data_IF_789643474895
#
_entry.id   IF_789643474895
#
_cell.length_a   1.000
_cell.length_b   1.000
_cell.length_c   1.000
_cell.angle_alpha   90.00
_cell.angle_beta   90.00
_cell.angle_gamma   90.00
#
_symmetry.space_group_name_H-M   'P 1'
#
loop_
_entity.id
_entity.type
_entity.pdbx_description
1 polymer ?
#
# COMPACT_ATOMS: atom_id res chain seq x y z
N UNK A 1 -42.27 -17.00 -5.05
CA UNK A 1 -40.52 -17.38 -5.45
C UNK A 1 -40.34 -17.83 -3.86
N UNK A 2 -39.36 -19.07 -3.91
CA UNK A 2 -38.39 -19.35 -2.18
C UNK A 2 -37.71 -18.04 -2.09
N UNK A 3 -37.11 -17.83 -0.73
CA UNK A 3 -36.48 -17.10 -0.55
C UNK A 3 -34.68 -17.49 -1.00
N UNK A 4 -33.58 -17.23 -1.58
CA UNK A 4 -32.44 -17.58 -1.87
C UNK A 4 -31.84 -17.15 -0.36
N UNK A 5 -30.90 -17.96 -0.70
CA UNK A 5 -29.95 -18.34 0.85
C UNK A 5 -28.99 -18.52 0.51
N UNK A 6 -28.05 -17.86 0.94
CA UNK A 6 -26.70 -17.77 0.91
C UNK A 6 -25.79 -17.75 1.84
N UNK A 7 -24.51 -18.89 1.90
CA UNK A 7 -23.24 -19.09 2.58
C UNK A 7 -21.97 -18.59 2.37
N UNK A 8 -21.69 -18.55 3.57
CA UNK A 8 -20.05 -17.78 3.23
C UNK A 8 -19.30 -17.40 4.65
N UNK A 9 -17.90 -17.39 4.57
CA UNK A 9 -17.21 -17.08 5.50
C UNK A 9 -16.38 -16.25 5.88
N UNK A 10 -16.51 -15.34 6.84
CA UNK A 10 -15.78 -14.05 7.39
C UNK A 10 -14.38 -14.37 7.97
N UNK A 11 -13.15 -14.51 7.59
CA UNK A 11 -11.70 -15.07 8.25
C UNK A 11 -11.71 -14.70 9.34
N UNK A 12 -11.71 -15.02 10.40
CA UNK A 12 -10.84 -15.59 11.58
C UNK A 12 -9.83 -15.88 12.12
N UNK A 13 -8.65 -15.54 12.48
CA UNK A 13 -7.81 -16.43 13.09
C UNK A 13 -8.01 -17.18 14.68
N UNK A 14 -8.50 -16.65 15.07
CA UNK A 14 -8.63 -17.26 16.69
C UNK A 14 -9.94 -18.29 16.78
N UNK A 15 -10.20 -18.27 15.20
CA UNK A 15 -12.15 -19.35 14.96
C UNK A 15 -12.85 -18.40 15.85
N UNK A 16 -12.94 -16.99 16.12
CA UNK A 16 -13.92 -16.19 16.63
C UNK A 16 -13.75 -14.67 16.61
N UNK A 17 -14.75 -14.37 16.01
CA UNK A 17 -15.37 -12.52 15.96
C UNK A 17 -15.82 -12.05 17.34
N UNK A 18 -14.86 -10.71 16.99
CA UNK A 18 -15.34 -9.90 18.72
C UNK A 18 -15.85 -8.92 18.16
N UNK A 19 -17.67 -9.69 17.96
CA UNK A 19 -18.49 -8.15 17.44
C UNK A 19 -18.80 -6.78 17.97
N UNK A 20 -18.11 -6.67 19.20
CA UNK A 20 -18.05 -5.33 19.66
C UNK A 20 -16.63 -5.00 18.86
N UNK A 21 -15.59 -5.17 17.58
CA UNK A 21 -15.02 -4.66 17.25
C UNK A 21 -15.71 -4.27 15.68
N UNK A 22 -17.19 -4.28 15.58
CA UNK A 22 -17.56 -4.40 14.36
C UNK A 22 -18.12 -2.89 13.91
N UNK A 23 -17.61 -2.62 12.57
CA UNK A 23 -17.64 -1.21 12.50
C UNK A 23 -16.06 -0.32 12.93
N UNK A 24 -15.36 -0.36 14.03
CA UNK A 24 -14.12 0.06 14.40
C UNK A 24 -13.05 0.62 13.20
N UNK A 25 -13.38 0.16 11.91
CA UNK A 25 -12.20 -0.10 11.14
C UNK A 25 -12.55 0.90 10.16
N UNK A 26 -11.16 1.89 9.70
CA UNK A 26 -11.25 3.35 8.83
C UNK A 26 -11.28 2.22 7.13
N UNK A 27 -10.91 1.25 6.95
CA UNK A 27 -11.04 0.81 5.93
C UNK A 27 -11.52 -0.38 5.27
N UNK A 28 -12.25 -0.28 4.12
CA UNK A 28 -12.90 1.09 3.73
C UNK A 28 -13.46 2.29 4.58
N UNK A 29 -13.46 3.59 4.45
CA UNK A 29 -14.15 3.76 4.82
C UNK A 29 -15.35 4.06 5.17
N UNK A 30 -15.75 3.77 6.30
CA UNK A 30 -16.97 3.65 7.45
C UNK A 30 -17.67 4.45 8.02
N UNK A 31 -18.59 4.73 8.30
CA UNK A 31 -19.47 5.51 9.50
C UNK A 31 -19.69 4.38 10.21
N UNK A 32 -19.48 4.08 11.55
CA UNK A 32 -19.58 3.01 12.00
C UNK A 32 -20.55 3.47 13.94
N UNK A 33 -21.31 3.52 14.19
CA UNK A 33 -21.66 3.09 15.80
C UNK A 33 -22.21 2.15 15.89
N UNK A 34 -21.72 1.56 17.18
CA UNK A 34 -21.76 0.33 17.73
C UNK A 34 -21.77 0.55 19.35
N UNK A 35 -22.98 -0.04 19.56
CA UNK A 35 -23.48 0.53 21.46
C UNK A 35 -23.53 -1.29 21.57
N UNK A 36 -22.62 -1.47 22.64
CA UNK A 36 -22.79 -2.71 23.02
C UNK A 36 -23.61 -2.38 24.37
N UNK A 37 -24.68 -3.32 24.88
CA UNK A 37 -25.10 -3.18 26.39
C UNK A 37 -24.86 -4.47 27.07
N UNK A 38 -25.44 -5.02 28.15
CA UNK A 38 -25.00 -6.37 28.89
C UNK A 38 -25.87 -7.07 27.78
N UNK A 39 -27.18 -7.41 27.26
CA UNK A 39 -28.11 -8.10 26.70
C UNK A 39 -28.33 -7.85 25.49
N UNK A 40 -27.73 -6.79 24.18
CA UNK A 40 -28.14 -6.21 23.36
C UNK A 40 -26.92 -5.58 23.01
N UNK A 41 -25.94 -5.97 21.66
CA UNK A 41 -25.12 -4.89 21.06
C UNK A 41 -25.85 -4.62 19.85
N UNK A 42 -26.07 -3.17 19.59
CA UNK A 42 -26.47 -2.73 18.39
C UNK A 42 -25.38 -2.13 17.39
N UNK A 43 -24.94 -2.58 16.26
CA UNK A 43 -24.26 -2.54 15.44
C UNK A 43 -25.03 -1.62 14.20
N UNK A 44 -24.98 -0.40 14.11
CA UNK A 44 -24.74 0.64 11.81
C UNK A 44 -23.47 1.06 12.08
N UNK A 45 -23.65 0.30 10.46
CA UNK A 45 -22.42 0.02 9.69
C UNK A 45 -23.18 1.05 8.84
N UNK A 46 -22.21 2.27 8.29
CA UNK A 46 -22.80 2.61 6.71
C UNK A 46 -21.34 2.74 5.68
N UNK A 47 -21.26 1.94 4.78
CA UNK A 47 -20.18 1.86 3.76
C UNK A 47 -20.39 2.62 2.27
N UNK A 48 -19.93 3.45 1.85
CA UNK A 48 -20.38 3.81 0.31
C UNK A 48 -18.99 3.06 -0.27
N UNK A 49 -19.43 2.19 -1.24
CA UNK A 49 -18.31 1.48 -2.54
C UNK A 49 -19.05 1.20 -3.79
N UNK A 50 -17.94 1.84 -4.37
CA UNK A 50 -18.23 1.25 -6.13
C UNK A 50 -18.75 -0.61 -6.23
N UNK A 51 -20.25 -0.61 -7.04
CA UNK A 51 -20.94 -1.99 -7.29
C UNK A 51 -19.47 -2.42 -7.81
N UNK A 52 -18.54 -2.63 -8.63
CA UNK A 52 -17.68 -3.40 -9.44
C UNK A 52 -16.49 -3.24 -8.57
N UNK A 53 -16.48 -4.47 -8.14
CA UNK A 53 -14.89 -4.84 -7.59
C UNK A 53 -14.41 -5.70 -8.08
N UNK A 54 -15.22 -6.27 -9.59
CA UNK A 54 -14.30 -5.86 -11.01
C UNK A 54 -13.02 -4.81 -11.13
N UNK A 55 -11.89 -4.77 -10.70
CA UNK A 55 -11.42 -4.17 -11.29
C UNK A 55 -11.38 -4.00 -12.68
N UNK A 56 -12.21 -3.38 -13.06
CA UNK A 56 -12.28 -2.13 -14.48
C UNK A 56 -10.89 -2.42 -15.45
N UNK A 57 -10.59 -3.09 -16.46
CA UNK A 57 -9.17 -2.79 -16.67
C UNK A 57 -8.74 -2.22 -16.90
N UNK A 58 -9.43 -0.90 -17.56
CA UNK A 58 -9.34 0.24 -17.80
C UNK A 58 -8.61 1.22 -16.69
N UNK A 59 -8.57 0.93 -15.52
CA UNK A 59 -8.40 1.61 -14.27
C UNK A 59 -6.62 2.14 -14.78
N UNK A 60 -5.69 1.60 -15.16
CA UNK A 60 -4.32 1.99 -15.66
C UNK A 60 -4.24 3.22 -17.10
N UNK A 61 -5.76 3.40 -17.75
CA UNK A 61 -6.12 3.75 -18.57
C UNK A 61 -6.74 5.73 -18.12
N UNK A 62 -6.72 5.46 -16.94
CA UNK A 62 -7.26 6.64 -16.53
C UNK A 62 -6.63 8.03 -16.85
N UNK A 63 -4.90 7.75 -16.31
CA UNK A 63 -4.19 8.98 -16.52
C UNK A 63 -3.90 9.63 -17.92
N UNK A 64 -4.11 8.72 -19.07
CA UNK A 64 -3.99 9.02 -20.44
C UNK A 64 -5.45 8.97 -20.98
N UNK A 65 -6.59 8.90 -20.27
CA UNK A 65 -8.14 9.51 -20.30
C UNK A 65 -8.27 10.91 -20.20
N UNK A 66 -7.55 11.43 -18.64
CA UNK A 66 -7.55 12.29 -17.90
C UNK A 66 -6.37 13.04 -18.98
N UNK A 67 -5.57 13.05 -19.80
CA UNK A 67 -4.31 13.59 -20.59
C UNK A 67 -5.38 13.99 -21.95
N UNK A 68 -6.35 12.67 -22.71
CA UNK A 68 -6.64 12.61 -24.23
C UNK A 68 -8.19 13.66 -23.31
N UNK A 69 -8.79 13.78 -22.12
CA UNK A 69 -9.59 14.81 -21.66
C UNK A 69 -9.10 16.12 -21.58
N UNK A 70 -7.78 16.36 -20.84
CA UNK A 70 -7.59 17.54 -20.94
C UNK A 70 -6.78 18.17 -22.09
N UNK A 71 -6.36 17.48 -23.11
CA UNK A 71 -6.36 18.02 -24.63
C UNK A 71 -7.67 18.39 -25.75
N UNK A 72 -8.90 17.47 -24.97
CA UNK A 72 -9.99 17.59 -25.65
C UNK A 72 -10.73 18.68 -25.18
N UNK A 73 -10.66 19.31 -23.48
CA UNK A 73 -11.51 20.28 -22.65
C UNK A 73 -11.32 21.23 -23.32
N UNK A 74 -9.99 21.56 -24.16
CA UNK A 74 -9.93 23.44 -24.84
C UNK A 74 -10.77 23.60 -25.60
N UNK A 75 -10.95 22.57 -27.15
CA UNK A 75 -11.99 23.09 -27.92
C UNK A 75 -13.42 22.80 -27.19
N UNK A 76 -13.64 21.82 -26.64
CA UNK A 76 -15.20 20.82 -26.07
C UNK A 76 -16.24 21.67 -25.33
N UNK A 77 -15.33 22.54 -24.44
CA UNK A 77 -16.23 23.02 -23.66
C UNK A 77 -17.35 23.92 -23.21
N UNK A 78 -17.90 24.00 -24.60
CA UNK A 78 -18.69 24.71 -25.36
C UNK A 78 -19.95 23.94 -25.82
N UNK A 79 -19.55 22.42 -25.97
CA UNK A 79 -20.85 21.28 -25.82
C UNK A 79 -20.33 20.79 -24.20
N UNK A 80 -21.84 21.83 -23.77
CA UNK A 80 -21.92 20.94 -22.34
C UNK A 80 -22.39 19.65 -22.56
N UNK A 81 -20.88 18.61 -21.90
CA UNK A 81 -20.97 17.54 -21.68
C UNK A 81 -21.79 17.52 -20.97
N UNK A 82 -23.04 17.42 -20.80
CA UNK A 82 -24.10 16.14 -19.59
C UNK A 82 -23.01 15.25 -19.38
N UNK A 83 -22.74 15.73 -18.19
CA UNK A 83 -21.90 14.44 -17.67
C UNK A 83 -21.97 13.17 -17.90
N UNK A 84 -21.35 12.58 -18.58
CA UNK A 84 -21.46 11.30 -18.42
C UNK A 84 -22.12 10.65 -17.69
N UNK A 85 -22.55 10.21 -16.92
CA UNK A 85 -22.64 9.28 -15.80
C UNK A 85 -21.64 8.01 -15.70
N UNK A 86 -20.38 8.26 -16.05
CA UNK A 86 -19.39 7.29 -15.76
C UNK A 86 -19.90 6.87 -14.89
N UNK A 87 -20.37 5.24 -14.65
CA UNK A 87 -21.50 4.44 -14.24
C UNK A 87 -20.77 4.33 -12.53
N UNK A 88 -20.21 5.47 -11.83
CA UNK A 88 -20.13 4.64 -10.43
C UNK A 88 -20.89 5.15 -9.71
N UNK A 89 -22.19 3.71 -9.67
CA UNK A 89 -22.92 3.44 -9.36
C UNK A 89 -22.45 3.34 -7.86
N UNK A 90 -22.38 4.26 -6.91
CA UNK A 90 -21.81 4.13 -5.52
C UNK A 90 -23.22 3.59 -4.96
N UNK A 91 -22.90 2.25 -4.00
CA UNK A 91 -23.85 1.61 -3.27
C UNK A 91 -23.54 2.07 -1.82
N UNK A 92 -24.44 2.59 -1.42
CA UNK A 92 -24.65 2.96 -0.02
C UNK A 92 -25.16 1.54 0.75
N UNK A 93 -24.36 0.83 1.81
CA UNK A 93 -24.87 0.02 2.39
C UNK A 93 -24.80 0.17 4.10
N UNK A 94 -25.92 -0.63 4.30
CA UNK A 94 -25.98 -0.20 5.84
C UNK A 94 -26.40 -1.74 6.94
N UNK A 95 -25.71 -2.04 8.01
CA UNK A 95 -25.61 -3.68 8.29
C UNK A 95 -26.83 -2.38 10.02
N UNK A 96 -27.69 -3.53 10.24
CA UNK A 96 -28.21 -3.12 11.74
C UNK A 96 -28.37 -4.12 11.76
N UNK A 97 -27.79 -4.74 13.02
CA UNK A 97 -27.64 -5.78 14.05
C UNK A 97 -28.01 -5.75 15.64
N UNK A 98 -28.35 -6.92 15.66
CA UNK A 98 -28.45 -7.69 17.80
C UNK A 98 -27.74 -8.90 17.64
N UNK A 99 -26.40 -8.73 18.70
CA UNK A 99 -26.21 -9.86 19.07
C UNK A 99 -27.41 -10.98 19.81
N UNK A 100 -27.10 -12.17 19.35
CA UNK A 100 -28.36 -12.45 20.15
C UNK A 100 -27.69 -13.73 20.98
N UNK A 101 -27.84 -14.72 21.89
CA UNK A 101 -27.42 -15.83 22.77
C UNK A 101 -28.14 -17.01 23.14
N UNK A 102 -28.33 -17.72 21.79
CA UNK A 102 -29.10 -18.82 22.40
C UNK A 102 -28.27 -20.07 22.84
N UNK A 103 -28.46 -20.38 24.20
CA UNK A 103 -27.37 -21.40 24.68
C UNK A 103 -25.56 -21.36 24.03
N UNK A 104 -24.94 -21.89 24.05
CA UNK A 104 -23.68 -22.00 23.90
C UNK A 104 -23.30 -21.10 22.75
N UNK A 105 -24.23 -20.82 21.37
CA UNK A 105 -23.83 -20.15 20.20
C UNK A 105 -24.53 -18.51 20.79
N UNK A 106 -23.52 -17.82 20.08
CA UNK A 106 -23.74 -16.23 20.28
C UNK A 106 -22.96 -16.25 18.43
N UNK A 107 -24.55 -15.72 18.18
CA UNK A 107 -24.16 -15.22 16.68
C UNK A 107 -24.79 -13.90 16.89
N UNK A 108 -24.72 -12.90 15.57
CA UNK A 108 -24.67 -11.75 15.59
C UNK A 108 -26.13 -11.95 14.25
N UNK A 109 -27.74 -11.26 14.55
CA UNK A 109 -28.38 -11.00 13.72
C UNK A 109 -28.51 -10.01 13.18
N UNK A 110 -28.93 -9.60 11.72
CA UNK A 110 -29.17 -8.21 11.14
C UNK A 110 -29.69 -8.40 10.04
N UNK A 111 -29.57 -6.92 9.21
CA UNK A 111 -29.96 -6.85 8.08
C UNK A 111 -29.06 -5.80 7.20
N UNK A 112 -28.34 -6.24 5.98
CA UNK A 112 -28.14 -5.48 5.26
C UNK A 112 -28.78 -4.66 3.95
N UNK A 113 -28.72 -3.39 3.82
CA UNK A 113 -29.63 -2.47 3.18
C UNK A 113 -28.84 -2.13 2.13
N UNK A 114 -29.14 -2.54 1.06
CA UNK A 114 -28.34 -1.98 0.01
C UNK A 114 -28.93 -0.96 -0.89
N UNK A 115 -28.75 0.29 -1.27
CA UNK A 115 -28.89 1.23 -2.23
C UNK A 115 -28.09 1.37 -3.38
N UNK A 116 -28.84 1.08 -4.62
CA UNK A 116 -28.14 1.09 -5.73
C UNK A 116 -27.88 2.53 -6.46
N UNK A 117 -28.95 3.21 -6.14
CA UNK A 117 -29.14 4.53 -6.42
C UNK A 117 -28.52 5.90 -5.36
N UNK A 118 -27.89 6.57 -5.87
CA UNK A 118 -27.76 7.88 -5.01
C UNK A 118 -28.86 8.90 -4.26
N UNK A 119 -30.13 8.73 -4.68
CA UNK A 119 -31.64 9.22 -4.27
C UNK A 119 -31.51 9.26 -3.11
N UNK A 120 -31.27 8.42 -2.08
CA UNK A 120 -30.81 8.59 -0.95
C UNK A 120 -30.29 9.91 -0.59
N UNK A 121 -30.42 10.55 0.29
CA UNK A 121 -30.17 11.58 0.22
C UNK A 121 -28.85 11.63 1.27
N UNK A 122 -27.93 11.42 0.84
CA UNK A 122 -26.34 11.39 1.77
C UNK A 122 -26.79 12.03 3.22
N UNK A 123 -26.69 13.51 3.14
CA UNK A 123 -27.47 14.38 4.27
C UNK A 123 -28.29 13.68 4.72
N UNK A 124 -29.58 13.10 4.62
CA UNK A 124 -29.84 12.39 5.71
C UNK A 124 -29.43 11.49 6.18
N UNK A 125 -28.68 10.51 5.49
CA UNK A 125 -27.82 9.32 6.12
C UNK A 125 -26.82 10.19 7.38
N UNK A 126 -25.77 10.84 7.17
CA UNK A 126 -24.99 11.22 7.39
C UNK A 126 -25.73 12.56 8.83
N UNK A 127 -26.86 12.90 9.08
CA UNK A 127 -27.67 13.80 9.67
C UNK A 127 -28.29 12.69 10.84
N UNK A 128 -28.89 11.43 10.22
CA UNK A 128 -28.97 10.62 10.85
C UNK A 128 -28.61 9.58 11.85
N UNK A 129 -26.88 9.75 11.65
CA UNK A 129 -25.80 9.11 12.14
C UNK A 129 -25.58 9.91 13.06
N UNK A 130 -25.03 10.97 12.77
CA UNK A 130 -24.27 11.94 13.57
C UNK A 130 -25.25 12.32 14.79
N UNK A 131 -26.95 12.08 14.43
CA UNK A 131 -27.75 12.64 15.86
C UNK A 131 -28.45 11.63 16.71
N UNK A 132 -27.25 10.22 16.04
CA UNK A 132 -27.67 8.74 16.37
C UNK A 132 -29.37 8.88 16.26
N UNK A 133 -30.21 9.44 16.06
CA UNK A 133 -31.64 9.74 14.94
C UNK A 133 -31.82 8.69 14.19
N UNK A 134 -30.60 7.49 13.66
CA UNK A 134 -30.86 6.60 12.92
C UNK A 134 -31.31 4.94 13.91
N UNK A 135 -31.80 5.22 15.30
CA UNK A 135 -32.00 4.03 16.37
C UNK A 135 -33.23 4.56 16.67
N UNK A 136 -33.94 5.65 16.32
CA UNK A 136 -35.15 5.77 16.19
C UNK A 136 -36.11 4.66 15.61
N UNK A 137 -37.16 4.18 15.99
CA UNK A 137 -37.64 3.11 15.45
C UNK A 137 -38.45 3.64 14.01
N UNK A 138 -38.59 4.86 14.21
CA UNK A 138 -39.93 5.33 12.88
C UNK A 138 -38.48 5.74 11.86
N UNK A 139 -37.63 6.12 12.38
CA UNK A 139 -35.99 6.47 10.85
C UNK A 139 -36.04 5.17 10.59
N UNK A 140 -35.62 3.93 11.02
CA UNK A 140 -35.09 2.86 10.89
C UNK A 140 -36.20 2.49 10.00
N UNK A 141 -37.60 2.09 10.28
CA UNK A 141 -38.58 2.08 9.42
C UNK A 141 -38.70 2.57 8.26
N UNK A 142 -37.90 3.80 8.00
CA UNK A 142 -38.25 4.60 6.97
C UNK A 142 -37.15 4.34 5.93
N UNK A 143 -35.89 4.30 6.29
CA UNK A 143 -34.52 3.68 5.96
C UNK A 143 -34.69 2.11 5.42
N UNK A 144 -34.79 1.06 5.95
CA UNK A 144 -35.46 -0.27 6.00
C UNK A 144 -36.90 -0.67 4.56
N UNK A 145 -37.82 0.22 4.04
CA UNK A 145 -39.01 0.84 3.40
C UNK A 145 -37.75 1.50 1.94
N UNK A 146 -37.25 1.66 1.97
CA UNK A 146 -36.47 2.98 1.12
C UNK A 146 -35.18 1.79 0.15
N UNK A 147 -35.04 0.95 0.83
CA UNK A 147 -33.48 -0.34 0.66
C UNK A 147 -34.58 -0.86 -0.41
N UNK A 148 -33.56 -0.86 -1.73
CA UNK A 148 -34.20 -2.08 -2.77
C UNK A 148 -33.57 -3.47 -2.87
N UNK A 149 -32.91 -3.20 -2.02
CA UNK A 149 -32.19 -4.63 -1.40
C UNK A 149 -31.87 -4.89 0.19
N UNK A 150 -32.53 -6.28 0.57
CA UNK A 150 -32.43 -6.26 1.80
C UNK A 150 -31.89 -7.99 2.15
N UNK A 151 -30.78 -8.22 2.82
CA UNK A 151 -30.41 -9.39 3.20
C UNK A 151 -30.30 -9.25 4.84
N UNK A 152 -31.19 -10.54 4.99
CA UNK A 152 -31.19 -10.71 6.70
C UNK A 152 -30.00 -11.54 6.85
N UNK A 153 -29.34 -11.70 7.65
CA UNK A 153 -28.06 -12.51 7.73
C UNK A 153 -28.06 -12.76 9.24
N UNK A 154 -27.55 -14.07 9.41
CA UNK A 154 -26.90 -14.25 11.01
C UNK A 154 -25.25 -14.79 10.59
N UNK A 155 -24.73 -14.47 11.85
CA UNK A 155 -23.23 -14.69 11.53
C UNK A 155 -22.47 -15.20 12.93
N UNK A 156 -21.84 -15.66 12.61
CA UNK A 156 -21.85 -16.98 13.87
C UNK A 156 -20.08 -16.35 14.38
N UNK A 157 -19.48 -16.48 15.40
CA UNK A 157 -18.50 -16.17 16.13
C UNK A 157 -18.03 -16.40 15.68
N UNK A 158 -17.81 -18.10 14.92
CA UNK A 158 -16.64 -18.49 14.24
C UNK A 158 -16.96 -17.65 12.71
N UNK A 159 -17.11 -17.10 12.25
CA UNK A 159 -16.90 -16.19 11.09
C UNK A 159 -18.23 -16.76 10.00
N UNK A 160 -18.82 -17.97 10.25
CA UNK A 160 -19.77 -18.27 9.40
C UNK A 160 -21.14 -17.61 8.95
N UNK A 161 -21.18 -16.80 7.84
CA UNK A 161 -21.98 -16.05 7.88
C UNK A 161 -23.29 -16.70 6.72
N UNK A 162 -24.64 -16.67 7.19
CA UNK A 162 -26.08 -17.10 6.24
C UNK A 162 -26.74 -16.02 6.25
N UNK A 163 -26.86 -15.40 4.55
CA UNK A 163 -27.77 -14.91 4.09
C UNK A 163 -28.81 -15.27 3.65
N UNK A 164 -30.04 -14.16 3.86
CA UNK A 164 -31.50 -14.37 2.96
C UNK A 164 -31.92 -13.88 2.97
N UNK A 165 -32.24 -13.46 1.29
CA UNK A 165 -32.52 -12.40 0.63
C UNK A 165 -33.93 -12.17 0.74
N UNK A 166 -34.28 -11.20 0.85
CA UNK A 166 -35.94 -10.51 1.06
C UNK A 166 -35.65 -9.06 0.20
N UNK A 167 -36.61 -9.05 -0.59
CA UNK A 167 -37.54 -8.28 -1.50
C UNK A 167 -38.53 -7.43 -0.96
N UNK A 168 -38.42 -5.93 -1.22
CA UNK A 168 -39.89 -5.36 -1.00
C UNK A 168 -40.61 -5.74 -2.00
N UNK A 169 -41.54 -5.87 -1.71
CA UNK A 169 -42.85 -6.22 -2.35
C UNK A 169 -43.26 -5.33 -3.78
N UNK A 170 -42.77 -4.16 -3.52
CA UNK A 170 -43.01 -3.28 -4.99
C UNK A 170 -42.04 -3.92 -5.90
N UNK A 171 -40.76 -4.27 -5.57
CA UNK A 171 -39.21 -4.30 -6.57
C UNK A 171 -39.17 -5.55 -7.58
N UNK A 172 -40.25 -6.47 -6.21
CA UNK A 172 -41.08 -7.62 -7.49
C UNK A 172 -41.34 -7.49 -8.76
N UNK A 173 -42.52 -6.91 -8.39
CA UNK A 173 -43.14 -6.33 -9.91
C UNK A 173 -42.10 -6.00 -11.42
N UNK A 174 -41.18 -5.52 -10.78
CA UNK A 174 -39.74 -4.61 -12.01
C UNK A 174 -38.95 -6.11 -12.32
N UNK A 175 -38.59 -7.27 -11.59
CA UNK A 175 -37.87 -8.42 -11.52
C UNK A 175 -38.85 -9.30 -12.41
N UNK A 176 -38.16 -9.52 -13.53
CA UNK A 176 -38.73 -10.13 -14.79
C UNK A 176 -37.88 -10.99 -15.05
N UNK A 177 -38.12 -12.21 -16.07
CA UNK A 177 -37.83 -13.48 -16.02
C UNK A 177 -36.42 -13.93 -16.94
N UNK A 178 -35.34 -12.31 -17.16
CA UNK A 178 -34.37 -12.50 -17.40
C UNK A 178 -33.32 -13.27 -16.85
N UNK A 179 -32.25 -13.81 -17.86
CA UNK A 179 -31.07 -14.71 -17.42
C UNK A 179 -29.85 -13.57 -17.13
N UNK A 180 -30.34 -12.18 -17.14
CA UNK A 180 -29.39 -11.09 -16.64
C UNK A 180 -29.60 -10.51 -14.83
N UNK A 181 -30.79 -11.05 -14.56
CA UNK A 181 -31.31 -10.87 -13.10
C UNK A 181 -30.81 -12.09 -12.11
N UNK A 182 -30.48 -13.01 -12.55
CA UNK A 182 -29.94 -14.22 -11.25
C UNK A 182 -28.28 -13.49 -11.19
N UNK A 183 -28.07 -13.44 -12.86
CA UNK A 183 -27.04 -13.19 -12.31
C UNK A 183 -26.43 -11.55 -11.67
N UNK A 184 -27.46 -10.53 -11.81
CA UNK A 184 -27.60 -9.53 -10.94
C UNK A 184 -27.94 -9.50 -9.63
N UNK A 185 -28.43 -10.49 -8.94
CA UNK A 185 -29.19 -11.06 -7.93
C UNK A 185 -27.94 -11.62 -7.54
N UNK A 186 -26.93 -12.27 -7.72
CA UNK A 186 -25.94 -12.96 -7.45
C UNK A 186 -24.85 -12.21 -6.87
N UNK A 187 -24.60 -11.00 -8.04
CA UNK A 187 -23.48 -10.06 -7.63
C UNK A 187 -23.93 -8.85 -6.46
N UNK A 188 -25.26 -8.69 -6.34
CA UNK A 188 -25.51 -7.57 -5.47
C UNK A 188 -25.41 -8.77 -3.99
N UNK A 189 -25.64 -9.70 -4.05
CA UNK A 189 -25.80 -10.81 -2.89
C UNK A 189 -24.15 -11.00 -2.11
N UNK A 190 -23.06 -10.92 -2.94
CA UNK A 190 -22.17 -11.01 -3.05
C UNK A 190 -21.46 -9.60 -2.45
N UNK A 191 -21.78 -9.10 -3.01
CA UNK A 191 -21.92 -7.10 -2.48
C UNK A 191 -22.37 -6.68 -0.63
N UNK A 192 -23.12 -7.82 -0.62
CA UNK A 192 -23.69 -7.51 0.64
C UNK A 192 -22.79 -8.64 1.62
N UNK A 193 -22.36 -9.52 1.04
CA UNK A 193 -21.56 -10.36 1.90
C UNK A 193 -20.36 -9.33 1.87
N UNK A 194 -19.43 -8.99 1.18
CA UNK A 194 -18.34 -8.37 0.83
C UNK A 194 -18.48 -6.98 1.97
N UNK A 195 -19.76 -6.34 2.10
CA UNK A 195 -19.90 -5.46 2.95
C UNK A 195 -19.70 -6.03 4.61
N UNK A 196 -20.49 -7.05 4.96
CA UNK A 196 -20.45 -7.33 6.48
C UNK A 196 -18.82 -7.81 6.47
N UNK A 197 -18.56 -8.65 5.52
CA UNK A 197 -16.54 -9.44 5.90
C UNK A 197 -16.18 -7.54 6.12
N UNK A 198 -16.20 -7.03 5.15
CA UNK A 198 -15.30 -5.58 5.58
C UNK A 198 -15.66 -4.68 6.42
N UNK A 199 -16.99 -4.99 7.37
CA UNK A 199 -17.41 -4.32 8.56
C UNK A 199 -16.94 -5.36 9.79
N UNK A 200 -16.77 -6.52 9.50
CA UNK A 200 -16.58 -7.31 11.00
C UNK A 200 -14.62 -8.09 10.74
N UNK A 201 -14.63 -8.17 9.76
CA UNK A 201 -13.27 -8.43 9.10
C UNK A 201 -11.59 -7.68 9.66
N UNK A 202 -11.19 -7.85 10.66
CA UNK A 202 -9.86 -7.31 10.77
C UNK A 202 -8.39 -7.23 10.27
N UNK A 203 -8.29 -6.56 8.70
CA UNK A 203 -6.63 -7.06 8.26
C UNK A 203 -5.45 -6.83 9.12
N UNK A 204 -5.39 -7.47 10.05
CA UNK A 204 -4.06 -7.84 10.72
C UNK A 204 -3.16 -7.99 10.06
N UNK A 205 -3.01 -8.80 9.41
CA UNK A 205 -2.27 -10.00 8.64
C UNK A 205 -2.08 -10.17 6.87
N UNK A 206 -2.85 -9.21 6.43
CA UNK A 206 -2.71 -9.13 4.88
C UNK A 206 -3.19 -8.13 4.54
N UNK A 207 -2.61 -6.99 3.46
CA UNK A 207 -3.40 -6.08 2.77
C UNK A 207 -4.71 -6.22 2.31
N UNK A 208 -5.72 -5.26 3.00
CA UNK A 208 -6.99 -4.84 2.54
C UNK A 208 -7.22 -5.12 0.91
N UNK A 209 -6.45 -4.73 0.38
CA UNK A 209 -6.80 -4.89 -1.32
C UNK A 209 -6.87 -6.63 -1.40
N UNK A 210 -6.25 -7.40 -1.05
CA UNK A 210 -6.04 -8.68 -0.96
C UNK A 210 -7.05 -9.85 -0.81
N UNK A 211 -7.89 -9.03 -0.06
CA UNK A 211 -9.32 -9.78 0.67
C UNK A 211 -10.58 -10.43 -0.62
N UNK A 212 -10.14 -10.96 -1.62
CA UNK A 212 -10.77 -11.69 -2.39
C UNK A 212 -10.84 -13.09 -2.12
N UNK A 213 -10.38 -13.40 -1.34
CA UNK A 213 -10.34 -15.17 -0.65
C UNK A 213 -11.78 -15.64 -0.46
N UNK A 214 -12.34 -15.02 0.17
CA UNK A 214 -13.76 -16.00 0.21
C UNK A 214 -15.28 -14.94 -0.35
N UNK A 215 -15.82 -15.99 -0.47
CA UNK A 215 -17.48 -15.41 -1.56
C UNK A 215 -18.68 -16.15 -0.77
N UNK A 216 -19.73 -15.62 -1.14
CA UNK A 216 -21.03 -16.42 -0.95
C UNK A 216 -21.22 -17.71 -1.97
N UNK A 217 -21.61 -18.56 -1.31
CA UNK A 217 -22.35 -19.85 -2.02
C UNK A 217 -24.05 -19.67 -1.73
N UNK A 218 -24.43 -20.69 -3.13
CA UNK A 218 -26.00 -20.92 -2.83
C UNK A 218 -25.78 -21.90 -1.52
N UNK A 219 -27.15 -21.82 -0.76
CA UNK A 219 -27.65 -23.19 -0.08
C UNK A 219 -27.67 -24.60 -0.61
N UNK A 220 -27.57 -24.57 -1.61
CA UNK A 220 -28.07 -25.87 -2.07
C UNK A 220 -26.46 -26.26 -2.73
N UNK A 221 -26.00 -25.43 -2.71
CA UNK A 221 -23.99 -25.85 -2.73
C UNK A 221 -23.49 -26.40 -1.40
N UNK A 222 -23.60 -27.66 -1.40
CA UNK A 222 -23.01 -28.36 -0.32
C UNK A 222 -21.63 -28.22 -0.65
N UNK A 223 -21.36 -27.96 -1.24
CA UNK A 223 -18.94 -27.79 -1.53
C UNK A 223 -18.94 -26.64 -1.48
N UNK A 224 -20.00 -26.11 -0.57
CA UNK A 224 -19.35 -24.33 -0.68
C UNK A 224 -17.73 -24.27 0.36
N UNK A 225 -17.99 -25.14 1.71
CA UNK A 225 -16.70 -24.94 2.69
C UNK A 225 -15.65 -25.92 1.73
N UNK A 226 -15.53 -26.88 0.76
CA UNK A 226 -14.15 -27.56 -0.07
C UNK A 226 -13.88 -26.26 -0.63
N UNK A 227 -14.84 -25.60 -1.28
CA UNK A 227 -14.58 -24.08 -2.10
C UNK A 227 -13.54 -23.34 -1.86
N UNK A 228 -14.86 -22.83 -0.42
CA UNK A 228 -13.41 -21.48 0.65
C UNK A 228 -12.33 -22.08 1.03
N UNK A 229 -11.81 -23.32 1.13
CA UNK A 229 -10.40 -23.77 1.74
C UNK A 229 -9.63 -23.74 0.56
N UNK A 230 -10.33 -24.17 -0.59
CA UNK A 230 -9.52 -24.14 -2.05
C UNK A 230 -8.88 -22.89 -2.92
N UNK A 231 -9.92 -21.99 -2.29
CA UNK A 231 -9.50 -20.51 -2.46
C UNK A 231 -8.62 -20.18 -1.68
N UNK A 232 -8.75 -19.95 -0.61
CA UNK A 232 -7.71 -19.80 0.83
C UNK A 232 -6.22 -20.38 -0.06
N UNK A 233 -6.20 -22.01 0.02
CA UNK A 233 -4.97 -22.60 -0.52
C UNK A 233 -4.20 -22.09 -1.77
N UNK A 234 -5.50 -21.31 -2.35
CA UNK A 234 -4.51 -21.23 -4.10
C UNK A 234 -4.35 -19.60 -3.39
N UNK A 235 -4.37 -19.02 -2.78
CA UNK A 235 -4.33 -17.80 -2.41
C UNK A 235 -2.89 -17.90 -1.65
N UNK A 236 -2.86 -18.35 -0.53
CA UNK A 236 -1.49 -19.26 0.25
C UNK A 236 -0.46 -19.40 -0.77
N UNK A 237 -0.77 -20.21 -1.67
CA UNK A 237 0.33 -20.40 -2.51
C UNK A 237 0.84 -19.44 -3.65
N UNK A 238 -0.18 -18.57 -4.03
CA UNK A 238 -0.12 -17.61 -4.98
C UNK A 238 0.81 -16.75 -4.37
N UNK A 239 0.77 -16.72 -3.48
CA UNK A 239 1.55 -15.10 -2.16
C UNK A 239 2.88 -15.96 -1.78
N UNK A 240 2.93 -17.20 -1.47
CA UNK A 240 4.28 -17.84 -1.22
C UNK A 240 4.76 -17.76 -2.47
N UNK A 241 4.78 -18.46 -3.78
CA UNK A 241 5.26 -18.39 -5.14
C UNK A 241 5.87 -17.09 -5.23
N UNK A 242 4.68 -15.96 -5.62
CA UNK A 242 5.14 -14.68 -5.84
C UNK A 242 6.33 -14.03 -5.19
N UNK A 243 6.34 -14.97 -4.09
CA UNK A 243 7.34 -14.25 -2.98
C UNK A 243 8.56 -13.86 -3.12
N UNK A 244 9.22 -12.88 -3.54
CA UNK A 244 10.34 -12.24 -3.70
C UNK A 244 10.30 -11.06 -2.60
N UNK A 245 9.31 -10.63 -1.52
CA UNK A 245 9.64 -9.65 -0.13
C UNK A 245 9.30 -10.46 0.85
N UNK A 246 9.37 -10.05 1.71
CA UNK A 246 9.44 -10.44 2.99
C UNK A 246 8.07 -9.95 3.47
N UNK A 247 6.69 -9.54 2.98
CA UNK A 247 6.29 -8.74 2.87
C UNK A 247 5.35 -9.80 2.22
N UNK A 248 5.69 -10.23 0.58
CA UNK A 248 4.30 -11.54 0.40
C UNK A 248 4.74 -12.81 1.00
N UNK A 249 5.80 -12.95 1.62
CA UNK A 249 5.49 -14.31 2.60
C UNK A 249 5.11 -14.63 4.33
N UNK A 250 4.77 -13.06 4.29
CA UNK A 250 4.12 -12.71 5.17
C UNK A 250 2.64 -12.93 5.43
N UNK A 251 2.37 -12.53 4.53
CA UNK A 251 0.91 -12.16 3.74
C UNK A 251 0.70 -13.73 3.68
N UNK A 252 1.41 -14.77 3.10
CA UNK A 252 0.99 -16.26 2.82
C UNK A 252 0.31 -16.81 4.24
N UNK A 253 1.86 -16.72 5.47
CA UNK A 253 1.27 -17.03 6.32
C UNK A 253 0.09 -16.56 7.06
N UNK A 254 -0.33 -15.18 7.40
CA UNK A 254 -1.34 -14.73 7.30
C UNK A 254 -2.88 -15.76 6.61
N UNK A 255 -2.81 -15.85 5.44
CA UNK A 255 -3.66 -16.75 4.83
C UNK A 255 -3.74 -17.86 5.13
N UNK A 256 -2.57 -18.55 5.46
CA UNK A 256 -2.81 -20.13 5.93
C UNK A 256 -2.76 -19.98 7.08
N UNK A 257 -3.35 -19.26 8.05
CA UNK A 257 -3.96 -18.73 9.70
C UNK A 257 -5.05 -19.41 9.10
N UNK A 258 -5.58 -18.42 8.14
CA UNK A 258 -7.41 -18.12 8.07
C UNK A 258 -7.46 -20.03 7.63
N UNK A 259 -6.52 -20.48 6.54
CA UNK A 259 -7.51 -22.04 6.40
C UNK A 259 -7.08 -22.69 7.27
N UNK A 260 -6.37 -22.62 7.92
CA UNK A 260 -6.22 -23.42 9.26
C UNK A 260 -7.22 -23.53 9.73
N UNK A 261 -7.76 -22.33 10.74
CA UNK A 261 -8.70 -21.73 11.44
C UNK A 261 -10.30 -22.14 10.43
N UNK A 262 -10.29 -22.30 9.44
CA UNK A 262 -11.46 -22.41 8.72
C UNK A 262 -11.14 -23.70 8.85
N UNK A 263 -10.93 -24.83 8.34
CA UNK A 263 -10.54 -26.00 8.18
C UNK A 263 -11.33 -26.52 9.72
N UNK A 264 -10.65 -26.40 10.43
CA UNK A 264 -10.98 -26.89 12.24
C UNK A 264 -12.40 -26.08 12.52
N UNK A 265 -13.12 -25.66 12.05
CA UNK A 265 -14.27 -24.71 12.34
C UNK A 265 -15.15 -25.81 11.38
N UNK A 266 -14.79 -26.31 10.13
CA UNK A 266 -15.62 -26.88 8.99
C UNK A 266 -16.02 -28.09 10.05
N UNK A 267 -14.41 -28.71 10.19
CA UNK A 267 -14.57 -30.17 10.77
C UNK A 267 -15.23 -30.48 11.69
N UNK A 268 -15.52 -29.15 12.74
CA UNK A 268 -15.87 -29.26 13.81
C UNK A 268 -17.74 -28.76 14.03
N UNK A 269 -17.88 -28.32 12.87
CA UNK A 269 -19.37 -28.03 12.74
C UNK A 269 -20.26 -28.98 11.85
N UNK A 270 -20.98 -29.92 12.10
CA UNK A 270 -21.59 -30.60 11.20
C UNK A 270 -22.70 -29.80 10.05
N UNK A 271 -23.12 -28.84 10.10
CA UNK A 271 -24.02 -27.75 9.26
C UNK A 271 -23.42 -27.06 8.29
N UNK A 272 -22.29 -27.41 8.31
CA UNK A 272 -20.74 -27.13 7.37
C UNK A 272 -20.62 -27.56 6.19
N UNK A 273 -20.67 -29.19 6.82
CA UNK A 273 -20.33 -30.34 6.15
C UNK A 273 -18.59 -30.42 6.02
N UNK A 274 -18.68 -32.21 6.63
CA UNK A 274 -17.36 -32.65 6.81
C UNK A 274 -16.87 -32.85 5.26
N UNK A 275 -16.81 -32.79 4.47
CA UNK A 275 -16.30 -33.34 2.86
C UNK A 275 -15.66 -32.46 2.64
N UNK A 276 -14.19 -32.98 3.07
CA UNK A 276 -12.73 -32.60 2.28
C UNK A 276 -12.19 -33.63 1.64
N UNK A 277 -12.74 -34.26 1.36
CA UNK A 277 -12.06 -35.02 0.68
C UNK A 277 -11.64 -34.68 -1.02
N UNK A 278 -9.91 -34.98 -0.65
CA UNK A 278 -8.96 -34.46 -1.21
C UNK A 278 -7.87 -33.31 -1.13
N UNK A 279 -8.33 -32.82 0.28
CA UNK A 279 -7.62 -31.99 1.00
C UNK A 279 -6.44 -32.70 2.49
N UNK A 280 -6.98 -34.05 2.19
CA UNK A 280 -6.06 -34.69 3.56
C UNK A 280 -4.76 -34.46 3.63
N UNK A 281 -4.25 -34.66 2.27
CA UNK A 281 -2.41 -34.76 2.27
C UNK A 281 -2.37 -32.89 2.53
N UNK A 282 -2.97 -32.40 2.21
CA UNK A 282 -2.48 -30.82 2.56
C UNK A 282 -1.84 -30.50 3.89
N UNK A 283 -0.90 -31.29 4.21
CA UNK A 283 -0.28 -30.14 5.55
C UNK A 283 -0.17 -29.13 5.39
N UNK A 284 -0.98 -28.14 6.13
CA UNK A 284 -0.91 -26.89 6.21
C UNK A 284 0.57 -26.71 7.49
N UNK A 285 1.28 -27.31 7.94
CA UNK A 285 2.51 -27.00 8.49
C UNK A 285 3.38 -27.12 7.64
N UNK A 286 3.48 -28.42 6.68
CA UNK A 286 4.47 -28.17 5.56
C UNK A 286 4.68 -27.26 4.80
N UNK A 287 3.83 -26.25 4.50
CA UNK A 287 3.66 -25.22 3.86
C UNK A 287 3.93 -24.09 4.26
N UNK A 288 4.02 -23.91 5.95
CA UNK A 288 4.33 -23.20 6.82
C UNK A 288 5.79 -23.17 6.82
N UNK A 289 6.44 -24.19 7.63
CA UNK A 289 7.63 -24.52 7.23
C UNK A 289 8.75 -24.29 6.00
N UNK A 290 8.24 -24.45 4.91
CA UNK A 290 8.53 -24.05 3.82
C UNK A 290 8.39 -22.88 3.09
N UNK A 291 7.88 -21.76 4.33
CA UNK A 291 7.55 -20.38 3.63
C UNK A 291 8.79 -19.98 4.77
N UNK A 292 8.63 -20.25 5.94
CA UNK A 292 9.84 -19.72 7.30
C UNK A 292 10.96 -19.87 6.89
N UNK A 293 11.66 -21.34 6.05
CA UNK A 293 12.85 -21.26 5.38
C UNK A 293 12.70 -20.21 4.58
N UNK A 294 12.33 -19.90 3.67
CA UNK A 294 12.40 -18.97 2.88
C UNK A 294 12.43 -17.52 3.09
N UNK A 295 11.75 -17.00 4.18
CA UNK A 295 12.00 -15.55 5.48
C UNK A 295 13.47 -15.45 5.70
N UNK A 296 13.76 -16.85 6.01
CA UNK A 296 15.11 -16.91 6.49
C UNK A 296 16.21 -16.54 5.95
N UNK A 297 16.18 -17.46 4.44
CA UNK A 297 16.80 -17.21 3.28
C UNK A 297 16.69 -14.91 2.85
N UNK A 298 15.77 -15.32 2.80
CA UNK A 298 15.62 -13.52 2.67
C UNK A 298 16.66 -12.58 3.54
N UNK A 299 15.83 -12.86 4.95
CA UNK A 299 16.77 -11.84 6.15
C UNK A 299 18.20 -12.44 6.31
N UNK A 300 18.53 -13.26 5.81
CA UNK A 300 20.05 -13.99 5.62
C UNK A 300 20.88 -12.52 4.39
N UNK A 301 20.34 -13.27 3.45
CA UNK A 301 20.64 -12.32 1.91
C UNK A 301 20.92 -10.58 2.39
N UNK A 302 19.39 -10.14 2.70
CA UNK A 302 19.67 -9.05 3.70
C UNK A 302 20.59 -8.35 4.88
N UNK A 303 21.10 -8.90 5.49
CA UNK A 303 22.09 -9.56 6.49
C UNK A 303 23.08 -8.90 5.76
N UNK A 304 23.67 -9.33 4.42
CA UNK A 304 24.72 -10.07 3.64
C UNK A 304 24.73 -8.84 2.60
N UNK A 305 23.40 -8.31 2.32
CA UNK A 305 23.88 -7.15 1.45
C UNK A 305 24.38 -5.78 2.28
N UNK A 306 23.32 -6.12 3.56
CA UNK A 306 23.98 -4.69 4.39
C UNK A 306 25.23 -4.75 5.18
N UNK A 307 25.95 -5.72 5.65
CA UNK A 307 27.41 -6.17 5.40
C UNK A 307 28.11 -5.33 4.24
N UNK A 308 27.48 -6.11 2.90
CA UNK A 308 28.31 -5.83 1.86
C UNK A 308 28.39 -4.21 1.83
N UNK A 309 27.26 -3.59 1.96
CA UNK A 309 26.89 -2.06 1.55
C UNK A 309 28.21 -1.19 2.89
N UNK A 310 28.03 -1.63 4.09
CA UNK A 310 28.88 -1.50 5.02
C UNK A 310 30.35 -1.40 4.47
N UNK A 311 30.91 -2.67 4.50
CA UNK A 311 31.80 -2.67 3.69
C UNK A 311 32.53 -2.23 2.89
N UNK A 312 31.42 -1.40 1.90
CA UNK A 312 31.49 -0.77 0.96
C UNK A 312 31.96 0.99 1.21
N UNK A 313 30.95 1.01 2.32
CA UNK A 313 31.46 2.75 2.90
C UNK A 313 32.54 2.68 3.89
N UNK A 314 33.26 1.81 4.08
CA UNK A 314 34.29 2.03 5.22
C UNK A 314 35.97 2.89 4.55
N UNK A 315 36.00 2.11 2.84
CA UNK A 315 36.75 3.40 2.32
C UNK A 315 36.35 4.58 2.25
N UNK A 316 35.24 5.12 1.83
CA UNK A 316 34.53 5.63 1.27
C UNK A 316 34.84 7.13 2.86
N UNK A 317 34.38 6.27 3.77
CA UNK A 317 34.34 7.42 4.75
C UNK A 317 35.75 7.46 5.05
N UNK A 318 36.78 6.63 5.15
CA UNK A 318 38.37 6.72 5.39
C UNK A 318 38.60 8.13 4.48
N UNK A 319 38.09 7.37 3.32
CA UNK A 319 38.36 8.46 2.01
C UNK A 319 37.87 10.40 2.17
N UNK A 320 36.92 10.19 2.83
CA UNK A 320 36.26 11.57 3.08
C UNK A 320 37.04 12.01 4.32
N UNK A 321 37.13 11.61 5.59
CA UNK A 321 37.91 11.84 6.55
C UNK A 321 39.34 12.64 5.88
N UNK A 322 40.25 11.73 5.45
CA UNK A 322 41.48 12.32 4.77
C UNK A 322 41.30 13.24 3.88
N UNK A 323 40.26 13.21 3.39
CA UNK A 323 40.22 15.01 2.40
C UNK A 323 39.30 15.94 3.31
N UNK A 324 38.60 15.93 4.40
CA UNK A 324 38.69 16.80 5.45
C UNK A 324 40.34 17.31 6.00
N UNK A 325 40.62 16.35 6.35
CA UNK A 325 42.07 16.64 6.53
C UNK A 325 43.13 17.26 5.87
N UNK A 326 43.08 17.12 4.85
CA UNK A 326 44.21 17.74 4.00
C UNK A 326 43.34 19.24 3.63
N UNK A 327 42.04 19.42 3.27
CA UNK A 327 41.80 20.70 3.71
C UNK A 327 42.03 21.41 4.89
N UNK A 328 41.49 20.99 5.90
CA UNK A 328 41.75 21.60 7.26
C UNK A 328 43.68 22.23 7.28
N UNK A 329 44.32 21.19 7.01
CA UNK A 329 45.97 21.52 6.73
C UNK A 329 46.06 22.25 5.92
N UNK A 330 45.07 21.85 4.27
CA UNK A 330 45.47 23.31 3.61
C UNK A 330 45.14 24.78 3.89
N UNK A 331 44.11 25.05 5.03
CA UNK A 331 43.60 26.40 5.68
C UNK A 331 44.53 26.76 6.49
N UNK A 332 45.27 25.61 7.26
CA UNK A 332 45.79 25.76 8.12
C UNK A 332 47.32 26.70 7.90
N UNK A 333 47.62 25.92 6.86
CA UNK A 333 49.08 26.52 6.15
C UNK A 333 48.88 27.89 5.75
N UNK A 334 47.84 28.01 4.73
CA UNK A 334 47.26 29.33 4.17
C UNK A 334 46.85 30.38 5.66
N UNK A 335 46.23 30.45 6.34
CA UNK A 335 46.32 31.14 7.79
C UNK A 335 47.63 31.42 8.33
N UNK A 336 48.85 29.78 8.50
CA UNK A 336 49.94 30.63 8.90
C UNK A 336 50.82 30.90 8.13
N UNK A 337 50.45 31.76 6.71
CA UNK A 337 51.28 32.14 5.49
C UNK A 337 50.10 33.86 5.95
N UNK A 338 49.59 33.86 5.63
CA UNK A 338 48.64 34.84 5.40
C UNK A 338 48.92 35.66 7.13
N UNK A 339 48.88 35.30 8.23
CA UNK A 339 48.45 36.00 9.39
C UNK A 339 49.78 35.82 9.72
N UNK A 340 50.84 37.17 9.63
CA UNK A 340 52.75 37.25 10.27
C UNK A 340 52.03 37.22 11.97
N UNK A 341 50.82 37.56 12.63
CA UNK A 341 50.87 38.26 14.10
C UNK A 341 50.83 36.68 14.47
N UNK A 342 50.58 35.83 14.31
CA UNK A 342 50.63 34.58 14.88
C UNK A 342 51.94 33.83 15.17
N UNK A 343 52.89 34.12 14.22
CA UNK A 343 54.45 34.30 14.84
C UNK A 343 54.79 35.48 15.21
N UNK A 344 54.37 36.52 15.80
CA UNK A 344 54.54 37.68 16.03
C UNK A 344 53.75 37.74 17.73
N UNK A 345 54.06 37.56 18.46
CA UNK A 345 53.37 37.90 20.00
C UNK A 345 54.26 39.24 20.00
N UNK A 346 53.72 40.53 19.91
CA UNK A 346 54.41 41.50 20.37
C UNK A 346 55.82 41.62 20.10
N UNK A 347 56.47 41.53 19.13
CA UNK A 347 57.90 41.48 18.28
C UNK A 347 58.34 43.46 18.23
N UNK A 348 58.91 43.51 19.32
CA UNK A 348 60.03 44.61 19.47
C UNK A 348 60.62 45.29 18.25
N UNK A 349 60.33 46.38 17.60
CA UNK A 349 61.29 46.78 16.14
C UNK A 349 62.10 46.26 15.96
N UNK A 350 63.18 46.03 16.81
CA UNK A 350 64.15 45.76 16.71
C UNK A 350 64.54 44.46 15.68
N UNK A 351 63.87 43.35 15.89
CA UNK A 351 63.43 41.34 15.34
C UNK A 351 62.72 41.83 13.99
N UNK A 352 62.14 43.30 14.00
CA UNK A 352 61.15 43.22 12.50
C UNK A 352 62.14 43.41 11.29
N UNK A 353 63.52 43.63 11.70
CA UNK A 353 64.63 44.43 10.64
C UNK A 353 65.44 42.77 10.49
N UNK A 354 65.02 41.69 11.36
CA UNK A 354 66.05 40.55 11.65
C UNK A 354 64.67 39.49 10.68
N UNK A 355 62.97 39.24 10.76
CA UNK A 355 62.29 38.91 10.44
C UNK A 355 62.23 39.18 8.51
N UNK A 356 62.74 40.66 8.34
CA UNK A 356 62.77 40.76 6.69
C UNK A 356 64.30 40.40 5.89
N UNK A 357 65.01 40.23 7.04
CA UNK A 357 66.54 39.32 6.76
C UNK A 357 65.89 37.73 6.35
N UNK A 358 64.56 37.17 7.03
CA UNK A 358 64.50 35.73 7.05
C UNK A 358 63.73 35.66 5.73
N UNK A 359 64.70 34.64 4.61
CA UNK A 359 64.46 34.27 3.38
C UNK A 359 63.89 33.02 4.12
N UNK A 360 62.96 32.13 3.25
CA UNK A 360 62.16 31.00 3.91
C UNK A 360 63.64 30.27 3.49
N UNK A 361 64.19 29.27 4.01
CA UNK A 361 65.42 28.58 4.41
C UNK A 361 64.74 27.33 2.47
N UNK A 362 65.57 27.52 2.00
CA UNK A 362 65.14 26.43 0.66
C UNK A 362 64.41 25.48 0.71
N UNK A 363 64.21 24.83 1.84
CA UNK A 363 63.50 23.28 1.77
C UNK A 363 61.78 24.29 2.22
N UNK A 364 61.50 25.33 2.72
CA UNK A 364 60.23 25.28 2.78
C UNK A 364 59.57 26.01 1.30
N UNK A 365 60.65 26.80 0.68
CA UNK A 365 60.17 27.38 -0.47
C UNK A 365 60.15 26.08 -1.55
N UNK A 366 60.61 25.32 -1.45
CA UNK A 366 60.80 24.02 -1.98
C UNK A 366 59.77 22.96 -1.91
N UNK A 367 58.92 22.92 -0.61
CA UNK A 367 57.85 21.87 -0.14
C UNK A 367 56.52 22.77 -0.36
N UNK A 368 56.25 24.77 -0.26
CA UNK A 368 55.39 25.16 -0.97
C UNK A 368 55.15 24.85 -2.11
N UNK A 369 55.76 25.11 -2.86
CA UNK A 369 56.19 25.31 -4.68
C UNK A 369 55.51 23.51 -4.97
N UNK A 370 56.14 22.80 -4.09
CA UNK A 370 55.35 21.18 -4.42
C UNK A 370 54.68 20.73 -4.49
N UNK A 371 53.80 21.70 -3.09
CA UNK A 371 52.53 21.23 -2.40
C UNK A 371 51.64 22.36 -3.91
N UNK A 372 51.68 23.60 -4.23
CA UNK A 372 51.25 24.13 -4.99
C UNK A 372 50.80 23.44 -6.26
N UNK A 373 52.24 22.74 -6.82
CA UNK A 373 52.31 22.24 -8.60
C UNK A 373 51.31 20.47 -8.41
N UNK A 374 51.88 20.55 -6.90
CA UNK A 374 50.82 19.14 -7.41
C UNK A 374 49.03 19.26 -6.51
N UNK A 375 48.94 20.63 -6.15
CA UNK A 375 47.55 20.65 -6.08
C UNK A 375 46.65 20.47 -6.87
N UNK A 376 46.76 21.24 -7.84
CA UNK A 376 46.41 21.01 -9.43
C UNK A 376 45.78 19.31 -9.55
N UNK A 377 47.03 18.26 -9.49
CA UNK A 377 47.68 16.92 -9.71
C UNK A 377 46.39 16.67 -8.92
N UNK A 378 46.19 16.65 -7.76
CA UNK A 378 45.48 16.18 -6.56
C UNK A 378 44.07 17.02 -6.83
N UNK A 379 44.15 17.87 -7.13
CA UNK A 379 42.43 18.83 -7.43
C UNK A 379 41.76 17.68 -8.63
N UNK A 380 42.68 17.20 -9.47
CA UNK A 380 42.33 16.57 -10.40
C UNK A 380 41.77 15.83 -10.73
N UNK A 381 42.67 14.33 -9.89
CA UNK A 381 42.58 13.13 -9.62
C UNK A 381 41.43 12.86 -8.92
N UNK A 382 41.06 14.06 -8.10
CA UNK A 382 39.67 14.03 -7.19
C UNK A 382 38.71 14.16 -8.15
N UNK A 383 38.75 15.42 -8.99
CA UNK A 383 37.15 15.73 -9.75
C UNK A 383 37.53 14.48 -10.83
N UNK A 384 38.36 13.85 -11.50
CA UNK A 384 38.27 12.50 -12.55
C UNK A 384 37.25 11.36 -11.50
N UNK A 385 38.10 11.16 -10.24
CA UNK A 385 37.59 10.16 -9.41
C UNK A 385 36.10 10.34 -9.40
N UNK A 386 35.15 11.87 -8.78
CA UNK A 386 33.88 12.08 -8.50
C UNK A 386 32.95 11.62 -9.84
N UNK A 387 33.68 11.90 -10.67
CA UNK A 387 33.00 11.88 -12.30
C UNK A 387 32.82 10.45 -12.49
N UNK A 388 34.23 9.31 -12.27
CA UNK A 388 34.34 8.18 -12.57
C UNK A 388 32.88 7.82 -11.44
N UNK A 389 32.65 8.03 -9.83
CA UNK A 389 31.87 8.06 -9.56
C UNK A 389 30.09 8.20 -9.40
N UNK A 390 30.48 9.35 -10.03
CA UNK A 390 28.70 9.76 -10.58
C UNK A 390 28.68 8.60 -11.93
N UNK A 391 29.89 8.11 -12.63
CA UNK A 391 28.96 7.02 -13.82
C UNK A 391 28.96 5.77 -12.95
N UNK A 392 29.63 5.70 -12.04
CA UNK A 392 29.26 4.39 -11.62
C UNK A 392 27.63 4.18 -10.92
N UNK A 393 27.88 5.46 -10.09
CA UNK A 393 25.99 5.59 -9.53
C UNK A 393 25.40 5.87 -11.09
N UNK A 394 25.09 6.23 -11.58
CA UNK A 394 24.72 6.17 -12.75
C UNK A 394 24.44 4.92 -13.24
N UNK A 395 25.55 3.68 -13.47
CA UNK A 395 25.47 2.49 -14.09
C UNK A 395 24.43 1.82 -12.99
N UNK A 396 24.47 2.32 -11.69
CA UNK A 396 23.54 1.10 -10.54
C UNK A 396 21.97 2.04 -10.75
N UNK A 397 22.37 3.03 -10.70
CA UNK A 397 20.89 3.96 -11.04
C UNK A 397 20.16 2.94 -12.26
N UNK A 398 21.03 3.07 -13.02
CA UNK A 398 20.36 2.56 -14.23
C UNK A 398 20.30 0.76 -14.24
N UNK A 399 20.88 0.15 -13.47
CA UNK A 399 20.34 -1.34 -13.39
C UNK A 399 19.50 -1.48 -12.22
N UNK A 400 19.35 -0.31 -11.30
CA UNK A 400 18.29 -0.18 -10.26
C UNK A 400 16.81 0.22 -11.17
N UNK A 401 17.24 0.73 -12.42
CA UNK A 401 16.15 1.13 -13.39
C UNK A 401 15.74 -0.12 -14.13
N UNK A 402 16.98 -0.88 -14.47
CA UNK A 402 17.13 -2.48 -15.45
C UNK A 402 16.12 -3.08 -15.16
N UNK A 403 15.56 -3.30 -13.84
CA UNK A 403 14.12 -4.36 -13.03
C UNK A 403 13.10 -3.72 -13.96
N UNK A 404 13.31 -2.85 -15.03
CA UNK A 404 11.72 -2.83 -16.22
C UNK A 404 12.21 -3.78 -17.10
N UNK A 405 12.98 -5.12 -17.05
CA UNK A 405 12.83 -6.01 -18.08
C UNK A 405 11.23 -7.04 -17.30
N UNK A 406 10.65 -6.96 -16.13
CA UNK A 406 9.56 -7.23 -15.99
C UNK A 406 8.40 -6.40 -16.32
N UNK A 407 8.62 -5.09 -16.38
CA UNK A 407 8.24 -3.79 -16.97
C UNK A 407 7.46 -4.03 -18.33
N UNK A 408 8.67 -4.40 -19.30
CA UNK A 408 8.83 -3.85 -20.54
C UNK A 408 8.28 -5.46 -21.15
N UNK A 409 8.08 -6.25 -20.74
CA UNK A 409 7.50 -7.67 -20.82
C UNK A 409 5.77 -8.21 -20.56
N UNK A 410 5.49 -7.02 -19.79
CA UNK A 410 4.28 -6.98 -19.22
C UNK A 410 3.36 -6.13 -20.75
N UNK A 411 3.98 -4.97 -21.00
CA UNK A 411 3.63 -3.49 -21.64
C UNK A 411 3.66 -3.38 -22.76
N UNK A 412 4.85 -4.02 -23.50
CA UNK A 412 5.01 -4.01 -25.32
C UNK A 412 5.29 -2.45 -25.39
N UNK A 413 5.94 -1.41 -24.20
CA UNK A 413 6.10 -0.22 -24.82
C UNK A 413 7.78 0.29 -24.86
N UNK A 414 7.98 -0.37 -26.12
CA UNK A 414 9.28 0.64 -26.38
C UNK A 414 9.66 2.12 -26.37
N UNK A 415 10.17 2.43 -25.40
CA UNK A 415 11.11 3.58 -25.60
C UNK A 415 10.80 5.25 -24.57
N UNK A 416 9.37 4.84 -24.14
CA UNK A 416 9.11 5.94 -23.18
C UNK A 416 10.33 6.18 -21.85
N UNK A 417 10.41 5.78 -21.27
CA UNK A 417 11.50 5.86 -19.92
C UNK A 417 12.21 6.77 -20.53
N UNK A 418 13.54 6.37 -21.04
CA UNK A 418 14.86 6.65 -21.79
C UNK A 418 14.41 8.21 -21.93
N UNK A 419 13.42 8.20 -22.58
CA UNK A 419 13.76 9.86 -23.60
C UNK A 419 13.02 10.81 -21.72
N UNK A 420 12.26 10.58 -21.12
CA UNK A 420 12.01 11.28 -19.44
C UNK A 420 13.39 11.00 -18.76
N UNK A 421 14.47 10.69 -18.77
CA UNK A 421 15.35 10.32 -18.37
C UNK A 421 16.46 11.11 -18.86
N UNK A 422 16.61 11.06 -19.91
CA UNK A 422 17.51 11.77 -21.11
C UNK A 422 17.59 13.22 -20.73
N UNK A 423 15.85 14.04 -21.03
CA UNK A 423 15.38 14.83 -20.13
C UNK A 423 15.47 15.69 -19.30
N UNK A 424 16.09 14.93 -17.69
CA UNK A 424 16.01 15.25 -16.91
C UNK A 424 17.80 15.61 -16.72
N UNK A 425 18.50 14.73 -17.02
CA UNK A 425 19.66 14.57 -17.22
C UNK A 425 20.20 15.82 -17.79
N UNK A 426 19.47 16.36 -18.75
CA UNK A 426 20.14 17.47 -19.59
C UNK A 426 19.45 18.63 -19.04
N UNK A 427 18.52 18.84 -18.15
CA UNK A 427 18.23 19.99 -17.21
C UNK A 427 19.06 20.12 -15.76
N UNK A 428 19.11 18.66 -15.73
CA UNK A 428 20.72 18.68 -14.35
C UNK A 428 21.87 19.57 -14.72
N UNK A 429 22.41 19.05 -16.09
CA UNK A 429 23.88 19.17 -16.72
C UNK A 429 23.48 20.97 -17.06
N UNK A 430 22.77 21.41 -17.49
CA UNK A 430 22.38 22.77 -18.24
C UNK A 430 22.15 23.56 -16.52
N UNK A 431 21.80 22.92 -15.74
CA UNK A 431 21.96 24.00 -14.18
C UNK A 431 23.15 24.04 -13.87
N UNK A 432 24.09 22.94 -13.68
CA UNK A 432 25.38 23.04 -13.55
C UNK A 432 26.37 24.02 -13.48
N UNK A 433 26.11 23.81 -15.67
CA UNK A 433 27.25 24.85 -15.89
C UNK A 433 26.20 25.82 -15.87
N UNK A 434 24.78 26.20 -15.51
CA UNK A 434 24.79 27.72 -15.56
C UNK A 434 25.57 28.47 -14.27
N UNK A 435 25.30 27.37 -12.73
CA UNK A 435 25.35 28.28 -11.97
C UNK A 435 26.92 27.98 -11.76
N UNK A 436 28.12 27.19 -12.03
CA UNK A 436 29.07 26.85 -11.43
C UNK A 436 30.44 27.38 -12.16
N UNK A 437 30.00 27.95 -13.89
CA UNK A 437 30.72 27.46 -14.44
C UNK A 437 31.29 29.73 -14.44
N UNK A 438 30.22 30.48 -14.19
CA UNK A 438 30.47 31.92 -13.82
C UNK A 438 30.86 32.29 -12.54
N UNK A 439 30.92 31.32 -11.50
CA UNK A 439 31.34 31.34 -10.26
C UNK A 439 33.18 31.04 -10.50
N UNK A 440 33.59 30.01 -11.12
CA UNK A 440 35.20 29.62 -11.66
C UNK A 440 35.81 31.28 -12.06
N UNK A 441 34.82 31.61 -13.09
CA UNK A 441 35.42 32.12 -14.23
C UNK A 441 35.55 33.53 -13.20
N UNK A 442 34.39 33.98 -12.53
CA UNK A 442 34.78 35.45 -11.59
C UNK A 442 35.96 34.96 -10.08
N UNK A 443 36.63 33.66 -9.87
CA UNK A 443 37.37 33.25 -8.96
C UNK A 443 38.73 33.32 -9.84
N UNK A 444 39.03 32.93 -11.29
CA UNK A 444 39.91 33.13 -11.62
C UNK A 444 40.49 34.49 -12.15
N UNK A 445 39.67 35.43 -12.93
CA UNK A 445 39.34 36.61 -13.49
C UNK A 445 39.61 37.96 -12.66
N UNK A 446 39.92 37.76 -11.06
CA UNK A 446 39.53 38.82 -10.29
C UNK A 446 41.05 38.02 -9.21
#
# INVERSE_FOLDING_TARGET
MSLKTYYGWIPTIGGRLLFSEIGTKTNPRSRAFNKSDRDQALVFVEQIKKTSDELFPFTFLLPLWNFIASLLNYPLRWLKWREFPVYERWTVRLIAGKVSKTGNDVSFHGVVLVFPKYDYPRKLAHQMFDSHQVLRRENFKRIYRRADWRYFFRLQKNGVVRLQERFAPDFQAVLSSDVDEEHRRASISKQAFYFLRDACHTHRHHDPNNDQHTTIHDKDNSKWPREVLRLLYRATTKHSRAGASREDLRQALGILAYTRSFKKIAEADPAIGPDFSGYEGIDGQQIADSINIRIADIVELDREKDAASLKWLGPWIASLSLMIGFVALGTFLINLWANPAITGGTVAPEHLNALQSYQPTPWLLTISKYLAENFVIVATGWLLFLMAFVGKIRSRILRFFQVQDLFKATLGLYGLPKILMNSFLILAASSIIYFVVPHMIRVFTG
#
